data_IF_171502133693
#
_entry.id   IF_171502133693
#
_cell.length_a   1.000
_cell.length_b   1.000
_cell.length_c   1.000
_cell.angle_alpha   90.00
_cell.angle_beta   90.00
_cell.angle_gamma   90.00
#
_symmetry.space_group_name_H-M   'P 1'
#
loop_
_entity.id
_entity.type
_entity.pdbx_description
1 polymer ?
#
# COMPACT_ATOMS: atom_id res chain seq x y z
N UNK A 1 -8.43 -2.29 16.09
CA UNK A 1 -7.91 -3.69 16.03
C UNK A 1 -9.02 -5.02 16.09
N UNK A 2 -8.38 -6.20 15.40
CA UNK A 2 -9.57 -7.19 15.61
C UNK A 2 -8.55 -8.49 15.57
N UNK A 3 -8.95 -9.90 15.27
CA UNK A 3 -8.24 -10.80 15.33
C UNK A 3 -7.49 -10.79 13.97
N UNK A 4 -7.51 -10.12 13.19
CA UNK A 4 -6.50 -10.29 11.49
C UNK A 4 -5.65 -8.93 11.56
N UNK A 5 -5.94 -8.06 12.07
CA UNK A 5 -5.37 -6.60 11.50
C UNK A 5 -4.73 -5.97 13.24
N UNK A 6 -4.01 -5.00 12.84
CA UNK A 6 -3.79 -3.72 14.05
C UNK A 6 -3.83 -2.92 13.08
N UNK A 7 -4.82 -1.53 13.57
CA UNK A 7 -4.26 -0.32 13.00
C UNK A 7 -3.96 0.27 14.01
N UNK A 8 -2.86 1.28 13.36
CA UNK A 8 -2.38 2.25 14.49
C UNK A 8 -1.95 3.51 14.14
N UNK A 9 -1.65 4.89 14.13
CA UNK A 9 -0.82 5.99 13.41
C UNK A 9 0.58 5.86 13.41
N UNK A 10 1.11 6.19 12.54
CA UNK A 10 2.60 6.37 12.43
C UNK A 10 3.03 7.24 13.08
N UNK A 11 3.74 6.85 13.92
CA UNK A 11 4.93 8.31 15.46
C UNK A 11 5.41 9.44 14.07
N UNK A 12 5.88 9.02 12.91
CA UNK A 12 6.98 9.42 11.98
C UNK A 12 5.36 10.02 10.93
N UNK A 13 4.54 11.06 10.96
CA UNK A 13 3.73 11.65 10.42
C UNK A 13 4.19 11.96 9.48
N UNK A 14 3.98 11.67 7.96
CA UNK A 14 4.17 12.24 6.66
C UNK A 14 3.03 13.20 6.57
N UNK A 15 1.80 12.78 6.74
CA UNK A 15 0.81 14.11 7.01
C UNK A 15 -0.36 13.41 8.19
N UNK A 16 -1.01 14.56 8.18
CA UNK A 16 -1.96 14.15 10.00
C UNK A 16 -2.76 13.17 9.80
N UNK A 17 -2.93 12.32 10.47
CA UNK A 17 -3.41 10.41 10.29
C UNK A 17 -3.14 9.84 9.38
N UNK A 18 -1.68 10.00 9.19
CA UNK A 18 -1.06 8.81 8.64
C UNK A 18 -0.96 7.56 9.15
N UNK A 19 -1.49 6.58 8.64
CA UNK A 19 -2.11 5.31 9.40
C UNK A 19 -1.42 4.33 9.10
N UNK A 20 -1.25 3.18 9.85
CA UNK A 20 -0.28 1.92 9.26
C UNK A 20 -1.46 0.68 9.80
N UNK A 21 -1.63 -0.01 8.64
CA UNK A 21 -2.13 -1.28 9.43
C UNK A 21 -1.78 -2.62 8.80
N UNK A 22 -1.59 -3.36 9.68
CA UNK A 22 -0.06 -4.40 9.71
C UNK A 22 -1.36 -5.54 10.38
N UNK A 23 -0.94 -6.65 9.91
CA UNK A 23 -1.30 -8.26 9.78
C UNK A 23 -1.11 -8.75 10.97
N UNK A 24 -1.54 -9.29 11.74
CA UNK A 24 -1.25 -9.67 12.92
C UNK A 24 -0.53 -11.15 12.91
N UNK A 25 -0.63 -11.78 11.49
CA UNK A 25 0.15 -13.01 11.19
C UNK A 25 1.47 -12.46 10.80
N UNK A 26 2.36 -13.09 11.07
CA UNK A 26 4.01 -12.51 10.38
C UNK A 26 3.68 -12.77 8.97
N UNK A 27 3.96 -11.75 8.04
CA UNK A 27 4.60 -11.91 6.83
C UNK A 27 5.75 -10.49 6.19
N UNK A 28 6.55 -11.05 5.86
CA UNK A 28 7.60 -9.69 4.87
C UNK A 28 6.87 -8.64 4.17
N UNK A 29 6.16 -9.29 3.32
CA UNK A 29 5.49 -8.31 2.45
C UNK A 29 4.41 -9.02 1.66
N UNK A 30 4.19 -8.67 0.84
CA UNK A 30 3.15 -8.86 -0.51
C UNK A 30 3.38 -10.56 -0.65
N UNK A 31 4.56 -10.91 -1.02
CA UNK A 31 5.02 -11.66 -1.95
C UNK A 31 4.83 -12.67 -1.11
N UNK A 32 4.63 -13.03 0.63
CA UNK A 32 4.38 -13.75 1.20
C UNK A 32 2.90 -14.44 1.46
N UNK A 33 2.02 -13.12 0.99
CA UNK A 33 0.33 -13.78 1.60
C UNK A 33 -0.20 -14.53 0.77
N UNK A 34 -0.71 -15.65 1.08
CA UNK A 34 -1.90 -16.54 0.52
C UNK A 34 -3.00 -15.69 0.20
N UNK A 35 -3.89 -16.38 -0.60
CA UNK A 35 -5.20 -15.76 -0.46
C UNK A 35 -5.96 -15.54 0.65
N UNK A 36 -6.23 -15.98 1.57
CA UNK A 36 -6.79 -16.56 2.34
C UNK A 36 -7.06 -14.94 3.32
N UNK A 37 -4.92 -14.77 3.26
CA UNK A 37 -4.90 -13.40 4.21
C UNK A 37 -4.80 -12.53 3.23
N UNK A 38 -4.55 -12.56 2.21
CA UNK A 38 -4.44 -11.20 1.52
C UNK A 38 -6.33 -10.62 1.46
N UNK A 39 -7.20 -11.76 1.57
CA UNK A 39 -8.56 -11.52 1.26
C UNK A 39 -9.41 -11.35 3.34
N UNK A 40 -8.57 -11.54 3.91
CA UNK A 40 -9.13 -11.01 5.18
C UNK A 40 -8.22 -9.58 5.38
N UNK A 41 -7.10 -9.53 5.39
CA UNK A 41 -6.34 -7.98 5.57
C UNK A 41 -6.95 -6.74 4.31
N UNK A 42 -7.24 -6.96 3.15
CA UNK A 42 -7.57 -6.13 2.18
C UNK A 42 -8.73 -5.58 2.25
N UNK A 43 -9.93 -6.60 2.94
CA UNK A 43 -11.38 -6.91 3.25
C UNK A 43 -11.48 -5.49 4.05
N UNK A 44 -10.41 -5.48 4.76
CA UNK A 44 -10.80 -4.50 5.95
C UNK A 44 -9.93 -2.91 5.62
N UNK A 45 -9.45 -2.73 4.53
CA UNK A 45 -8.65 -1.38 4.24
C UNK A 45 -9.56 -0.33 4.30
N UNK A 46 -10.84 -0.81 3.22
CA UNK A 46 -11.97 0.45 2.61
C UNK A 46 -12.64 1.23 4.24
N UNK A 47 -12.91 0.30 5.25
CA UNK A 47 -13.66 0.53 6.62
C UNK A 47 -12.82 1.26 7.18
N UNK A 48 -11.24 1.03 7.12
CA UNK A 48 -10.51 2.29 7.48
C UNK A 48 -10.18 3.34 7.32
N UNK A 49 -10.19 3.02 6.27
CA UNK A 49 -9.81 4.27 5.15
C UNK A 49 -10.89 5.18 5.11
N UNK A 50 -12.04 5.11 5.65
CA UNK A 50 -13.15 5.56 5.43
C UNK A 50 -13.29 6.73 6.51
N UNK A 51 -13.24 5.80 7.91
CA UNK A 51 -12.81 6.15 8.90
C UNK A 51 -11.97 7.38 9.13
N UNK A 52 -10.58 6.88 8.47
CA UNK A 52 -10.02 8.04 8.33
C UNK A 52 -10.13 9.79 7.95
N UNK A 53 -10.49 9.10 6.46
CA UNK A 53 -11.39 10.22 5.67
C UNK A 53 -12.33 11.21 6.52
N UNK A 54 -13.21 10.04 7.04
CA UNK A 54 -14.21 11.07 8.03
C UNK A 54 -13.75 11.86 8.74
N UNK A 55 -12.26 11.46 9.48
CA UNK A 55 -12.18 12.52 11.00
C UNK A 55 -10.97 13.95 10.69
N UNK A 56 -11.02 14.21 9.87
CA UNK A 56 -11.00 15.21 9.16
C UNK A 56 -11.41 16.01 7.72
N UNK A 57 -12.65 17.05 7.72
CA UNK A 57 -12.82 17.39 6.55
C UNK A 57 -12.28 18.16 5.95
N UNK A 58 -10.70 18.11 6.30
CA UNK A 58 -9.32 18.70 5.26
C UNK A 58 -8.85 17.86 4.41
N UNK A 59 -9.21 16.85 4.79
CA UNK A 59 -8.42 15.41 3.93
C UNK A 59 -9.38 15.24 2.37
N UNK A 60 -8.64 15.62 1.56
CA UNK A 60 -9.06 15.46 0.08
C UNK A 60 -8.63 14.69 -0.60
N UNK A 61 -7.98 13.81 -0.37
CA UNK A 61 -7.63 11.89 -1.04
C UNK A 61 -6.79 11.27 -0.16
N UNK A 62 -6.51 10.04 -0.53
CA UNK A 62 -5.60 9.06 0.25
C UNK A 62 -5.14 8.38 -0.63
N UNK A 63 -3.70 8.37 -0.41
CA UNK A 63 -2.67 7.07 -0.87
C UNK A 63 -2.54 6.01 -0.05
N UNK A 64 -2.65 5.13 -0.68
CA UNK A 64 -2.49 3.59 -0.15
C UNK A 64 -1.06 3.28 -0.88
N UNK A 65 0.05 2.85 0.55
CA UNK A 65 1.23 2.43 0.32
C UNK A 65 1.72 1.28 0.73
N UNK A 66 2.14 0.22 -0.03
CA UNK A 66 2.98 -0.82 0.36
C UNK A 66 4.08 -1.00 -0.33
N UNK A 67 5.18 -1.46 0.79
CA UNK A 67 6.53 -1.25 0.16
C UNK A 67 6.89 -2.80 0.20
N UNK A 68 7.45 -3.37 -1.08
CA UNK A 68 7.69 -4.72 -0.81
C UNK A 68 9.53 -4.71 -1.14
N UNK A 69 10.12 -4.92 -0.47
CA UNK A 69 11.29 -5.25 -0.85
C UNK A 69 12.60 -3.79 -0.72
N UNK A 70 13.52 -4.23 -0.18
CA UNK A 70 14.39 -2.66 0.18
C UNK A 70 14.89 -2.11 -1.09
N UNK A 71 14.83 -2.50 -1.94
CA UNK A 71 14.66 -1.05 -3.17
C UNK A 71 13.25 0.01 -3.48
N UNK A 72 12.36 -1.19 -2.96
CA UNK A 72 11.11 -0.30 -2.68
C UNK A 72 10.61 0.39 -1.29
N UNK A 73 11.80 0.85 -0.47
CA UNK A 73 11.92 1.50 0.57
C UNK A 73 11.10 0.60 1.44
N UNK A 74 11.22 -0.28 1.68
CA UNK A 74 10.64 -1.64 2.64
C UNK A 74 11.99 -1.27 3.67
N UNK A 75 11.66 -0.93 4.68
CA UNK A 75 12.96 -0.75 5.92
C UNK A 75 12.65 -2.08 6.98
N UNK A 76 11.19 -2.53 7.08
CA UNK A 76 10.59 -3.46 8.60
C UNK A 76 10.28 -4.03 7.72
N UNK A 77 11.08 -5.70 7.89
CA UNK A 77 10.32 -6.71 7.34
C UNK A 77 9.38 -7.43 8.16
N UNK A 78 7.86 -6.85 8.50
CA UNK A 78 6.81 -7.47 9.11
C UNK A 78 5.87 -6.19 7.82
N UNK A 79 4.69 -7.23 7.25
CA UNK A 79 4.24 -6.18 6.30
C UNK A 79 3.17 -5.33 7.15
N UNK A 80 3.15 -4.10 6.25
CA UNK A 80 2.42 -2.95 6.43
C UNK A 80 1.91 -1.88 5.46
N UNK A 81 1.43 -1.64 5.76
CA UNK A 81 0.10 -0.68 4.80
C UNK A 81 -0.02 0.44 4.97
N UNK A 82 0.50 1.69 4.71
CA UNK A 82 0.60 3.09 4.44
C UNK A 82 -0.73 3.66 4.33
N UNK A 83 -2.05 3.94 4.98
CA UNK A 83 -2.64 5.16 4.77
C UNK A 83 -2.58 6.25 4.93
N UNK A 84 -2.19 7.42 3.68
CA UNK A 84 -1.70 8.55 3.99
C UNK A 84 -2.85 9.17 3.45
N UNK A 85 -2.86 10.06 4.26
CA UNK A 85 -4.29 11.38 3.82
C UNK A 85 -3.25 12.34 3.21
N UNK A 86 -4.29 13.05 2.00
CA UNK A 86 -3.66 14.35 1.07
C UNK A 86 -4.86 15.62 1.98
N UNK A 87 -3.92 16.48 1.39
CA UNK A 87 -4.33 17.69 2.31
C UNK A 87 -4.44 18.59 1.08
N UNK A 88 -3.23 18.61 0.39
CA UNK A 88 -2.66 19.64 -0.75
C UNK A 88 -1.89 18.78 -1.63
N UNK A 89 -1.48 19.51 -2.48
CA UNK A 89 -0.14 19.09 -3.40
C UNK A 89 0.96 19.18 -2.85
N UNK A 90 1.11 20.04 -1.61
CA UNK A 90 2.32 20.14 -0.94
C UNK A 90 3.01 20.03 0.19
N UNK A 91 1.66 18.79 0.70
CA UNK A 91 2.17 18.02 1.57
C UNK A 91 3.01 17.17 1.97
N UNK A 92 3.61 16.63 3.10
CA UNK A 92 4.95 15.72 3.40
C UNK A 92 5.03 14.79 2.43
N UNK A 93 4.14 14.41 1.21
CA UNK A 93 4.16 13.37 0.65
C UNK A 93 4.19 13.83 -0.95
N UNK A 94 5.13 12.99 -1.78
CA UNK A 94 5.01 13.44 -3.57
C UNK A 94 5.50 12.11 -3.97
N UNK A 95 5.16 11.52 -5.11
CA UNK A 95 5.38 10.60 -5.84
C UNK A 95 6.20 11.25 -7.08
N UNK A 96 7.07 11.08 -7.57
CA UNK A 96 8.13 11.31 -8.39
C UNK A 96 7.98 10.60 -9.43
N UNK A 97 7.65 10.58 -10.68
CA UNK A 97 7.15 9.47 -12.13
C UNK A 97 7.79 10.26 -13.12
N UNK A 98 8.73 9.18 -13.68
CA UNK A 98 9.51 9.47 -14.72
C UNK A 98 8.81 8.49 -15.91
N UNK A 99 8.01 8.65 -16.75
CA UNK A 99 7.12 7.57 -17.59
C UNK A 99 8.92 7.52 -18.59
N UNK A 100 8.59 6.62 -19.07
CA UNK A 100 9.26 5.79 -20.14
C UNK A 100 7.78 5.57 -21.06
N UNK A 101 8.43 5.58 -22.71
CA UNK A 101 7.41 4.81 -23.52
C UNK A 101 7.99 4.15 -24.85
N UNK A 102 8.15 2.79 -24.16
CA UNK A 102 8.07 1.22 -24.65
C UNK A 102 7.29 1.37 -26.01
N UNK A 103 7.40 0.55 -27.20
CA UNK A 103 6.70 0.65 -28.24
C UNK A 103 5.78 -1.22 -28.08
N UNK A 104 4.69 -1.06 -28.80
CA UNK A 104 3.70 -2.36 -28.41
C UNK A 104 4.20 -3.76 -28.71
N UNK A 105 5.74 -3.54 -29.04
CA UNK A 105 6.19 -4.85 -29.38
C UNK A 105 7.27 -5.45 -27.95
N UNK A 106 7.86 -4.46 -27.27
CA UNK A 106 8.30 -4.56 -26.14
C UNK A 106 6.73 -4.70 -24.85
N UNK A 107 6.19 -4.10 -25.17
CA UNK A 107 4.95 -4.19 -24.20
C UNK A 107 4.12 -5.57 -24.10
N UNK A 108 4.11 -5.80 -25.34
CA UNK A 108 3.42 -7.76 -25.77
C UNK A 108 4.41 -8.61 -24.93
N UNK A 109 5.79 -8.18 -25.16
CA UNK A 109 6.54 -9.61 -24.58
C UNK A 109 6.98 -9.21 -22.68
N UNK A 110 6.95 -8.30 -22.57
CA UNK A 110 6.61 -7.81 -20.84
C UNK A 110 5.51 -8.47 -20.88
N UNK A 111 4.02 -8.71 -20.96
CA UNK A 111 2.72 -9.06 -20.71
C UNK A 111 3.25 -10.59 -20.70
N UNK A 112 3.62 -10.84 -21.86
CA UNK A 112 4.16 -12.43 -21.89
C UNK A 112 4.71 -13.32 -21.04
N UNK A 113 5.68 -12.43 -20.42
CA UNK A 113 6.67 -12.77 -19.46
C UNK A 113 5.62 -12.91 -17.98
N UNK A 114 5.48 -12.17 -18.06
CA UNK A 114 4.19 -11.72 -16.80
C UNK A 114 3.22 -13.36 -16.74
N UNK A 115 2.27 -12.78 -17.77
CA UNK A 115 1.30 -14.14 -17.97
C UNK A 115 2.05 -15.82 -17.55
N UNK A 116 2.99 -15.73 -18.17
CA UNK A 116 3.93 -17.10 -18.35
C UNK A 116 3.99 -17.75 -16.76
N UNK A 117 4.19 -16.32 -15.72
CA UNK A 117 4.91 -16.93 -14.19
C UNK A 117 3.19 -17.31 -13.71
N UNK A 118 2.03 -16.17 -14.04
CA UNK A 118 0.81 -16.64 -13.17
C UNK A 118 0.29 -17.85 -13.66
N UNK A 119 0.86 -18.52 -15.05
CA UNK A 119 0.23 -19.68 -15.19
C UNK A 119 0.97 -21.06 -14.54
N UNK A 120 2.06 -20.68 -13.92
CA UNK A 120 2.99 -21.74 -13.28
C UNK A 120 2.34 -22.06 -11.94
#
# INVERSE_FOLDING_TARGET
EDDVVLAFLDISQVTPGHTLIVPKKHVANIFEYDEDLASAVFARIPKIARAVQASNPDIKGLNILSNNGELAYQSVFHSHIHLIPRYTKEDGFGLKWHPTNPNSEVLAKIAQSIREQMEA
#
